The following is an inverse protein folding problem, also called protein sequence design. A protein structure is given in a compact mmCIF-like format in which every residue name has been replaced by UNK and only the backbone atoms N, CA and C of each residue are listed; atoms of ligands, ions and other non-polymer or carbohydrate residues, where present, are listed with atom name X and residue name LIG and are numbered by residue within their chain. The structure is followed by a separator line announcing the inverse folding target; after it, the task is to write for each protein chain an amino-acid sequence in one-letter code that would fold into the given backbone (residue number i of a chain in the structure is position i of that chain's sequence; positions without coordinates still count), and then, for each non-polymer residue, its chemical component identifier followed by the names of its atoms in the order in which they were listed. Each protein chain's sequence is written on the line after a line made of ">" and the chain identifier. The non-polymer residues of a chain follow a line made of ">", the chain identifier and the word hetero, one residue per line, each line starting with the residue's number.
data_IF_096898869402
#
_entry.id   IF_096898869402
#
_cell.length_a   1.000
_cell.length_b   1.000
_cell.length_c   1.000
_cell.angle_alpha   90.00
_cell.angle_beta   90.00
_cell.angle_gamma   90.00
#
_symmetry.space_group_name_H-M   'P 1'
#
loop_
_entity.id
_entity.type
_entity.pdbx_description
1 polymer ?
#
# COMPACT_ATOMS: atom_id res chain seq x y z
N UNK A 1 14.50 -10.44 8.21
CA UNK A 1 13.52 -10.26 8.29
C UNK A 1 12.51 -10.95 6.90
N UNK A 2 11.88 -11.61 6.93
CA UNK A 2 10.76 -11.85 5.85
C UNK A 2 9.65 -10.78 5.69
N UNK A 3 9.51 -10.09 4.52
CA UNK A 3 9.02 -8.92 3.96
C UNK A 3 7.95 -9.41 2.89
N UNK A 4 6.97 -9.00 3.26
CA UNK A 4 5.46 -8.67 2.11
C UNK A 4 5.64 -7.77 1.49
N UNK A 5 5.86 -7.15 0.07
CA UNK A 5 5.89 -6.52 -0.54
C UNK A 5 4.80 -6.26 -1.42
N UNK A 6 4.00 -5.20 -1.80
CA UNK A 6 3.01 -5.01 -2.80
C UNK A 6 3.70 -3.55 -4.29
N UNK A 7 2.95 -3.62 -5.27
CA UNK A 7 3.43 -2.58 -5.80
C UNK A 7 4.75 -2.36 -6.25
N UNK A 8 5.84 -3.19 -5.80
CA UNK A 8 7.56 -4.00 -5.96
C UNK A 8 7.62 -3.62 -7.26
N UNK A 9 7.09 -3.95 -8.43
CA UNK A 9 7.23 -2.96 -9.79
C UNK A 9 7.15 -1.92 -10.06
N UNK A 10 6.57 -1.30 -9.45
CA UNK A 10 6.56 0.64 -9.69
C UNK A 10 7.82 1.04 -9.46
N UNK A 11 7.70 2.33 -9.52
CA UNK A 11 8.42 3.51 -9.62
C UNK A 11 9.62 3.42 -8.39
N UNK A 12 8.61 3.53 -7.15
CA UNK A 12 9.57 3.33 -5.94
C UNK A 12 9.75 1.82 -5.62
N UNK A 13 8.56 1.12 -5.74
CA UNK A 13 8.92 -0.16 -5.34
C UNK A 13 9.97 -0.83 -5.65
N UNK A 14 10.94 -0.70 -7.66
CA UNK A 14 11.36 -0.96 -7.84
C UNK A 14 12.89 -0.91 -7.24
N UNK A 15 13.11 0.47 -6.81
CA UNK A 15 14.24 0.62 -6.28
C UNK A 15 14.55 0.13 -5.01
N UNK A 16 13.53 0.13 -4.05
CA UNK A 16 13.43 -0.26 -2.68
C UNK A 16 13.11 -1.72 -2.93
N UNK A 17 12.80 -2.96 -3.81
CA UNK A 17 13.07 -4.66 -3.62
C UNK A 17 14.78 -4.70 -3.84
N UNK A 18 15.23 -3.71 -4.66
CA UNK A 18 16.83 -4.19 -4.80
C UNK A 18 17.40 -3.41 -3.22
N UNK A 19 17.12 -2.84 -2.74
CA UNK A 19 18.08 -2.14 -1.39
C UNK A 19 17.35 -3.40 -0.20
N UNK A 20 16.35 -4.07 -0.09
CA UNK A 20 15.76 -4.71 0.91
C UNK A 20 16.63 -5.89 0.63
N UNK A 21 16.54 -6.43 -0.90
CA UNK A 21 17.20 -7.49 -1.31
C UNK A 21 19.04 -7.56 -0.71
N UNK A 22 19.65 -6.42 -0.94
CA UNK A 22 21.15 -6.22 -1.07
C UNK A 22 21.14 -6.46 0.70
N UNK A 23 20.02 -5.86 1.67
CA UNK A 23 20.27 -6.15 3.14
C UNK A 23 19.93 -7.34 3.62
N UNK A 24 19.98 -8.27 2.88
CA UNK A 24 19.58 -9.54 3.29
C UNK A 24 18.29 -9.76 3.82
N UNK A 25 17.74 -9.46 3.34
CA UNK A 25 15.80 -9.82 3.86
C UNK A 25 15.45 -10.84 2.66
N UNK A 26 14.74 -11.40 3.37
CA UNK A 26 13.31 -12.16 2.58
C UNK A 26 12.66 -11.45 2.33
N UNK A 27 12.30 -11.90 0.51
CA UNK A 27 10.79 -10.78 -0.23
C UNK A 27 9.73 -11.52 -0.93
N UNK A 28 8.82 -11.36 -0.11
CA UNK A 28 7.53 -11.75 -0.84
C UNK A 28 6.58 -10.41 -1.27
N UNK A 29 6.98 -10.75 -2.82
CA UNK A 29 6.38 -9.57 -3.97
C UNK A 29 4.79 -10.13 -4.32
N UNK A 30 4.02 -9.52 -4.10
CA UNK A 30 2.56 -9.42 -4.33
C UNK A 30 2.46 -8.74 -5.57
N UNK A 31 1.90 -9.39 -7.10
CA UNK A 31 1.74 -8.55 -8.13
C UNK A 31 0.53 -9.27 -8.84
N UNK A 32 -0.21 -8.24 -9.77
CA UNK A 32 -0.60 -8.82 -10.91
C UNK A 32 0.06 -9.43 -11.85
N UNK A 33 1.03 -9.53 -12.45
CA UNK A 33 1.86 -10.02 -13.44
C UNK A 33 3.17 -10.33 -13.11
N UNK A 34 2.76 -11.91 -12.44
CA UNK A 34 4.07 -12.59 -12.15
C UNK A 34 5.60 -12.67 -13.02
N UNK A 35 4.59 -13.14 -14.46
CA UNK A 35 6.12 -13.53 -15.34
C UNK A 35 6.71 -12.33 -15.52
N UNK A 36 6.20 -11.17 -15.41
CA UNK A 36 6.83 -9.75 -16.24
C UNK A 36 7.24 -9.47 -14.85
N UNK A 37 7.21 -9.61 -13.48
CA UNK A 37 8.52 -9.60 -12.49
C UNK A 37 9.07 -10.14 -12.66
N UNK A 38 9.20 -11.61 -12.74
CA UNK A 38 9.86 -12.63 -12.76
C UNK A 38 11.14 -12.71 -13.73
N UNK A 39 10.88 -11.65 -14.93
CA UNK A 39 11.87 -11.63 -15.94
C UNK A 39 12.55 -10.47 -15.86
N UNK A 40 12.46 -9.25 -14.90
CA UNK A 40 12.61 -8.15 -14.72
C UNK A 40 13.56 -7.86 -12.82
N UNK A 41 13.16 -8.84 -12.25
CA UNK A 41 13.44 -8.81 -10.94
C UNK A 41 14.44 -9.86 -10.51
N UNK A 42 15.27 -9.79 -9.25
CA UNK A 42 16.53 -10.41 -8.46
C UNK A 42 15.82 -11.99 -8.21
N UNK A 43 16.08 -13.11 -8.26
CA UNK A 43 15.91 -14.56 -8.39
C UNK A 43 15.18 -15.17 -6.84
N UNK A 44 16.25 -13.96 -6.01
CA UNK A 44 16.01 -14.67 -4.85
C UNK A 44 14.53 -13.50 -4.17
N UNK A 45 13.87 -13.21 -5.07
CA UNK A 45 12.27 -12.61 -4.60
C UNK A 45 11.61 -13.46 -5.38
N UNK A 46 10.59 -13.72 -3.77
CA UNK A 46 9.57 -14.74 -4.53
C UNK A 46 8.32 -13.67 -4.85
N UNK A 47 7.56 -14.36 -5.44
CA UNK A 47 6.44 -13.87 -6.51
C UNK A 47 5.32 -14.57 -6.54
N UNK A 48 4.51 -13.90 -5.68
CA UNK A 48 3.24 -14.60 -5.71
C UNK A 48 1.95 -13.60 -6.01
N UNK A 49 1.43 -14.48 -7.27
CA UNK A 49 0.26 -13.80 -7.71
C UNK A 49 -0.56 -13.15 -6.49
N UNK A 50 -0.92 -11.99 -7.20
CA UNK A 50 -2.35 -10.97 -6.34
C UNK A 50 -3.31 -10.07 -7.39
N UNK A 51 -4.55 -9.96 -7.30
CA UNK A 51 -5.58 -9.13 -8.45
C UNK A 51 -5.57 -7.74 -7.84
N UNK A 52 -5.02 -7.67 -6.23
CA UNK A 52 -4.86 -6.12 -5.87
C UNK A 52 -6.23 -5.95 -4.97
N UNK A 53 -6.76 -6.77 -4.70
CA UNK A 53 -7.80 -6.44 -4.11
C UNK A 53 -8.34 -7.54 -3.25
N UNK A 54 -8.58 -9.08 -3.18
CA UNK A 54 -8.96 -9.97 -2.68
C UNK A 54 -8.00 -10.85 -2.21
N UNK A 55 -8.54 -11.22 -0.99
CA UNK A 55 -7.63 -12.39 0.01
C UNK A 55 -7.01 -13.52 -1.02
N UNK A 56 -5.73 -14.39 -1.20
CA UNK A 56 -5.62 -15.61 -1.91
C UNK A 56 -4.88 -16.39 -1.59
N UNK A 57 -4.22 -17.43 -2.16
CA UNK A 57 -2.87 -18.14 -1.22
C UNK A 57 -1.84 -17.08 -1.19
N UNK A 58 -1.93 -16.06 -1.79
CA UNK A 58 -0.45 -15.20 -0.77
C UNK A 58 -0.54 -14.89 1.22
N UNK A 59 -2.05 -14.82 1.80
CA UNK A 59 -2.14 -15.01 2.56
C UNK A 59 -1.71 -16.00 3.87
N UNK A 60 -1.16 -17.27 3.23
CA UNK A 60 -0.68 -17.90 4.20
C UNK A 60 1.02 -17.25 4.57
N UNK A 61 1.70 -16.41 3.87
CA UNK A 61 2.71 -15.99 3.99
C UNK A 61 3.05 -14.82 5.03
N UNK A 62 1.39 -14.47 5.19
CA UNK A 62 1.40 -12.76 5.93
C UNK A 62 1.52 -14.11 7.56
N UNK A 63 1.56 -14.89 7.71
CA UNK A 63 1.45 -15.75 8.82
C UNK A 63 3.39 -15.41 9.11
N UNK A 64 3.75 -15.11 10.26
CA UNK A 64 5.15 -15.00 10.50
C UNK A 64 5.84 -14.59 9.68
N UNK A 65 5.49 -13.36 8.80
CA UNK A 65 6.10 -12.17 7.99
C UNK A 65 6.30 -11.10 9.42
N UNK A 66 7.49 -10.29 9.23
CA UNK A 66 7.89 -9.36 9.98
C UNK A 66 7.45 -7.97 10.04
N UNK A 67 6.91 -7.52 8.66
CA UNK A 67 6.83 -6.16 8.31
C UNK A 67 5.91 -6.51 6.57
N UNK A 68 4.65 -5.66 6.53
CA UNK A 68 4.05 -5.72 5.26
C UNK A 68 4.25 -4.06 4.71
N UNK A 69 4.70 -3.78 3.54
CA UNK A 69 5.20 -2.88 2.61
C UNK A 69 3.94 -2.54 1.77
N UNK A 70 2.97 -1.91 1.71
CA UNK A 70 1.89 -1.69 0.52
C UNK A 70 1.90 -0.57 0.06
N UNK A 71 2.71 -0.72 -1.36
CA UNK A 71 2.87 0.63 -2.66
C UNK A 71 1.71 0.44 -3.34
N UNK A 72 0.97 -0.94 -3.42
CA UNK A 72 0.19 -0.59 -4.85
C UNK A 72 -0.62 0.61 -4.86
N UNK A 73 -1.13 1.04 -5.89
CA UNK A 73 -2.37 2.07 -6.58
C UNK A 73 -2.03 2.01 -8.16
N UNK A 74 -3.11 1.93 -8.25
CA UNK A 74 -3.41 2.35 -10.05
C UNK A 74 -2.56 4.39 -10.16
N UNK A 75 -1.68 3.79 -11.14
CA UNK A 75 -0.91 4.94 -11.67
C UNK A 75 -2.25 6.21 -12.28
N UNK A 76 -2.04 7.57 -11.39
CA UNK A 76 -3.26 8.96 -11.10
C UNK A 76 -2.79 9.34 -12.67
N UNK A 77 -1.34 9.85 -12.72
CA UNK A 77 -1.02 10.49 -14.00
C UNK A 77 -1.23 9.82 -15.56
N UNK A 78 -1.68 8.72 -15.94
CA UNK A 78 -1.32 7.48 -16.85
C UNK A 78 -2.85 7.73 -17.73
N UNK A 79 -3.50 7.80 -17.52
CA UNK A 79 -4.89 8.00 -18.18
C UNK A 79 -5.89 9.11 -17.88
N UNK A 80 -6.81 9.43 -18.44
CA UNK A 80 -8.02 10.57 -18.15
C UNK A 80 -8.68 10.01 -17.22
N UNK A 81 -9.00 10.58 -16.22
CA UNK A 81 -9.79 10.68 -15.16
C UNK A 81 -11.45 10.89 -15.61
N UNK A 82 -11.87 9.56 -15.98
CA UNK A 82 -13.23 9.10 -16.26
C UNK A 82 -13.87 8.48 -14.90
N UNK A 83 -15.39 8.60 -14.88
CA UNK A 83 -15.81 8.05 -13.82
C UNK A 83 -14.75 6.33 -13.72
N UNK A 84 -14.99 5.72 -14.36
CA UNK A 84 -13.99 4.36 -14.59
C UNK A 84 -13.01 4.20 -14.00
N UNK A 85 -12.20 5.52 -14.27
CA UNK A 85 -10.66 5.39 -13.86
C UNK A 85 -10.88 5.55 -12.39
N UNK A 86 -11.47 6.93 -11.93
CA UNK A 86 -11.38 7.03 -10.74
C UNK A 86 -12.03 5.99 -9.81
N UNK A 87 -12.70 5.34 -10.17
CA UNK A 87 -13.00 4.19 -9.42
C UNK A 87 -11.85 3.05 -9.13
N UNK A 88 -11.04 2.70 -10.65
CA UNK A 88 -10.14 1.89 -10.44
C UNK A 88 -8.78 2.52 -9.79
N UNK A 89 -8.64 4.05 -9.22
CA UNK A 89 -7.74 4.77 -8.50
C UNK A 89 -8.10 4.14 -6.98
N UNK A 90 -9.20 4.71 -6.81
CA UNK A 90 -9.85 4.52 -5.47
C UNK A 90 -10.15 2.91 -5.07
N UNK A 91 -10.40 2.18 -5.97
CA UNK A 91 -10.21 0.51 -5.57
C UNK A 91 -9.18 0.09 -5.43
N UNK A 92 -8.10 0.56 -6.31
CA UNK A 92 -6.71 -0.33 -6.23
C UNK A 92 -6.01 -0.06 -4.92
N UNK A 93 -6.68 0.73 -4.49
CA UNK A 93 -5.68 1.72 -2.66
C UNK A 93 -6.56 1.02 -1.77
N UNK A 94 -8.28 1.25 -1.82
CA UNK A 94 -8.98 0.89 -0.69
C UNK A 94 -9.29 -0.41 -0.30
N UNK A 95 -9.29 -1.58 -1.57
CA UNK A 95 -9.80 -2.46 -1.62
C UNK A 95 -8.83 -3.79 -0.91
N UNK A 96 -7.26 -3.41 -2.25
CA UNK A 96 -5.77 -3.53 -1.45
C UNK A 96 -5.34 -3.97 0.07
N UNK A 97 -5.74 -2.32 0.03
CA UNK A 97 -5.49 -2.36 1.95
C UNK A 97 -6.12 -2.88 2.21
N UNK A 98 -7.74 -2.97 2.43
CA UNK A 98 -8.40 -4.08 3.32
C UNK A 98 -8.12 -5.37 3.07
N UNK A 99 -7.80 -5.83 2.02
CA UNK A 99 -7.35 -7.45 1.89
C UNK A 99 -6.20 -7.68 2.52
N UNK A 100 -5.15 -7.20 2.65
CA UNK A 100 -4.22 -6.52 3.23
C UNK A 100 -4.27 -6.77 5.06
N UNK A 101 -4.80 -5.92 5.49
CA UNK A 101 -5.40 -5.82 7.07
C UNK A 101 -6.39 -6.72 7.59
N UNK A 102 -7.01 -7.10 6.72
CA UNK A 102 -7.65 -8.47 6.97
C UNK A 102 -7.12 -9.60 6.89
N UNK A 103 -6.17 -9.94 6.18
CA UNK A 103 -5.23 -10.95 6.39
C UNK A 103 -3.88 -10.98 7.24
N UNK A 104 -4.06 -9.55 8.02
CA UNK A 104 -2.88 -9.62 9.01
C UNK A 104 -3.84 -9.99 10.21
N UNK A 105 -5.01 -9.19 10.13
CA UNK A 105 -6.12 -9.99 11.55
C UNK A 105 -5.92 -10.94 11.56
N UNK A 106 -6.26 -12.14 10.62
CA UNK A 106 -6.42 -13.57 10.43
C UNK A 106 -5.22 -14.55 11.30
N UNK A 107 -3.98 -13.23 10.95
CA UNK A 107 -2.09 -14.50 11.23
C UNK A 107 -2.08 -14.93 12.67
N UNK A 108 -1.94 -15.80 12.69
CA UNK A 108 -1.36 -16.14 14.20
C UNK A 108 -0.59 -15.67 14.78
N UNK A 109 0.76 -15.84 13.99
CA UNK A 109 2.27 -14.57 14.41
C UNK A 109 1.91 -13.27 13.14
N UNK A 110 1.17 -12.10 13.49
CA UNK A 110 1.18 -11.05 13.03
C UNK A 110 2.50 -10.47 12.53
N UNK A 111 2.58 -10.09 11.62
CA UNK A 111 3.75 -8.68 11.11
C UNK A 111 3.62 -7.61 12.12
N UNK A 112 4.55 -7.58 12.58
CA UNK A 112 4.90 -6.40 13.61
C UNK A 112 5.01 -4.96 12.85
N UNK A 113 4.91 -4.94 11.95
CA UNK A 113 4.52 -3.57 11.46
C UNK A 113 4.10 -3.87 9.92
N UNK A 114 2.66 -2.61 9.27
CA UNK A 114 2.25 -2.75 8.21
C UNK A 114 2.80 -1.03 7.86
N UNK A 115 3.78 -0.89 6.68
CA UNK A 115 3.89 0.12 6.25
C UNK A 115 2.76 0.36 4.96
N UNK A 116 2.07 1.06 5.12
CA UNK A 116 1.29 1.72 3.67
C UNK A 116 1.25 3.23 3.21
N UNK A 117 1.71 3.06 1.82
CA UNK A 117 1.82 4.42 1.20
C UNK A 117 0.31 5.27 1.48
N UNK A 118 0.85 6.83 1.31
CA UNK A 118 -0.10 7.81 1.49
C UNK A 118 0.55 8.74 0.88
N UNK A 119 -0.94 10.09 0.45
CA UNK A 119 0.07 11.05 -0.44
C UNK A 119 -0.39 12.45 -0.19
N UNK A 120 0.65 13.60 -0.59
CA UNK A 120 -0.21 14.49 -0.19
C UNK A 120 -1.24 15.34 -0.76
N UNK A 121 -1.84 14.53 -1.80
CA UNK A 121 -2.98 15.11 -2.39
C UNK A 121 -4.19 14.76 -1.95
N UNK A 122 -3.96 14.08 0.05
CA UNK A 122 -5.15 14.29 0.84
C UNK A 122 -5.17 16.00 1.08
N UNK A 123 -4.37 16.84 0.91
CA UNK A 123 -4.81 18.21 1.63
C UNK A 123 -5.14 19.03 0.46
N UNK A 124 -5.40 18.74 -0.39
CA UNK A 124 -5.67 19.26 -2.08
C UNK A 124 -4.50 20.69 -2.20
N UNK A 125 -5.04 21.25 -3.23
CA UNK A 125 -4.31 22.94 -2.96
C UNK A 125 -3.93 23.44 -2.12
N UNK A 126 -2.92 23.91 -1.62
CA UNK A 126 -2.65 25.20 -0.38
C UNK A 126 -2.27 26.08 -1.13
N UNK A 127 -2.25 27.17 -1.32
CA UNK A 127 -1.90 28.57 -2.69
C UNK A 127 -0.54 28.97 -1.92
N UNK A 128 -0.57 29.06 0.02
CA UNK A 128 0.35 29.25 0.31
C UNK A 128 0.64 28.78 1.34
N UNK A 129 2.09 28.80 2.42
CA UNK A 129 2.68 27.94 3.17
C UNK A 129 3.24 26.68 3.15
N UNK A 130 3.56 26.02 4.58
CA UNK A 130 3.86 24.57 4.65
C UNK A 130 2.91 24.14 5.05
N UNK A 131 2.45 22.57 4.64
CA UNK A 131 1.82 22.05 4.91
C UNK A 131 2.12 20.78 5.95
N UNK A 132 2.14 20.88 7.42
CA UNK A 132 2.28 19.72 8.60
C UNK A 132 1.02 18.14 8.30
N UNK A 133 1.01 17.65 8.87
CA UNK A 133 0.54 16.35 8.90
C UNK A 133 -0.92 16.89 9.74
N UNK A 134 -1.23 17.88 10.06
CA UNK A 134 -2.10 18.57 11.21
C UNK A 134 -3.27 19.30 10.70
N UNK A 135 -2.35 19.60 9.06
CA UNK A 135 -2.90 20.25 7.88
C UNK A 135 -4.65 19.62 7.65
N UNK A 136 -5.65 20.13 7.64
CA UNK A 136 -6.72 20.00 7.40
C UNK A 136 -6.81 19.01 5.66
N UNK A 137 -8.21 17.77 5.78
CA UNK A 137 -8.48 17.72 4.37
C UNK A 137 -8.67 18.74 3.46
N UNK A 138 -8.52 18.34 2.38
CA UNK A 138 -9.00 19.25 1.41
C UNK A 138 -10.41 18.78 0.94
N UNK A 139 -10.96 18.93 -0.43
CA UNK A 139 -12.40 18.25 -0.89
C UNK A 139 -11.75 18.15 -2.26
N UNK A 140 -10.68 17.62 -2.68
CA UNK A 140 -10.47 17.10 -4.12
C UNK A 140 -11.20 15.74 -4.12
N UNK A 141 -11.14 14.84 -5.24
CA UNK A 141 -11.23 13.66 -5.54
C UNK A 141 -9.95 12.88 -4.95
N UNK A 142 -8.97 13.65 -5.00
CA UNK A 142 -7.70 13.10 -4.66
C UNK A 142 -7.43 12.92 -2.67
N UNK A 143 -8.21 14.17 -2.33
CA UNK A 143 -7.99 14.51 -0.76
C UNK A 143 -9.20 13.54 -0.31
N UNK A 144 -10.43 13.04 -1.16
CA UNK A 144 -11.49 11.98 -0.22
C UNK A 144 -10.91 10.58 -0.79
N UNK A 145 -9.92 10.77 -1.80
CA UNK A 145 -9.17 9.32 -2.42
C UNK A 145 -8.35 8.54 -1.22
N UNK A 146 -7.66 9.82 -0.51
CA UNK A 146 -6.51 9.27 0.35
C UNK A 146 -7.15 9.24 1.51
N UNK A 147 -8.30 9.87 2.15
CA UNK A 147 -8.86 9.82 3.46
C UNK A 147 -9.49 8.38 3.21
N UNK A 148 -10.23 7.68 2.21
CA UNK A 148 -10.63 6.35 2.10
C UNK A 148 -10.06 5.44 2.44
N UNK A 149 -8.51 5.75 1.71
CA UNK A 149 -7.44 4.57 1.94
C UNK A 149 -7.05 4.37 3.24
N UNK A 150 -6.78 5.61 3.84
CA UNK A 150 -6.08 5.93 5.28
C UNK A 150 -7.19 5.02 6.39
N UNK A 151 -8.72 5.40 5.95
CA UNK A 151 -9.03 4.35 6.90
C UNK A 151 -9.27 2.90 6.92
N UNK A 152 -9.07 2.76 5.62
CA UNK A 152 -8.87 1.24 5.15
C UNK A 152 -7.91 0.61 6.13
N UNK A 153 -6.86 1.52 6.66
CA UNK A 153 -6.25 0.75 7.80
C UNK A 153 -6.51 0.36 8.99
N UNK A 154 -7.69 0.76 9.21
CA UNK A 154 -8.62 0.03 10.65
C UNK A 154 -9.21 -1.11 10.34
N UNK A 155 -9.21 -1.87 10.98
CA UNK A 155 -9.82 -1.65 12.35
C UNK A 155 -7.74 -2.08 13.36
N UNK A 156 -6.67 -2.65 12.29
CA UNK A 156 -5.64 -2.42 13.04
C UNK A 156 -5.27 -1.54 13.67
N UNK A 157 -4.87 -1.65 15.44
CA UNK A 157 -4.80 -0.69 16.04
C UNK A 157 -3.25 -0.45 16.43
N UNK A 158 -2.85 -0.26 14.66
CA UNK A 158 -1.47 0.29 14.80
C UNK A 158 -1.73 1.87 14.96
N UNK A 159 -0.55 2.53 15.83
CA UNK A 159 -0.93 3.81 16.06
C UNK A 159 -0.24 4.26 15.14
N UNK A 160 -1.35 5.56 13.95
CA UNK A 160 -0.81 5.96 12.73
C UNK A 160 -0.21 7.55 13.67
N UNK A 161 0.59 8.02 13.18
CA UNK A 161 1.27 9.08 13.77
C UNK A 161 -0.14 10.43 12.97
N UNK A 162 -0.77 10.44 12.01
CA UNK A 162 -1.83 10.53 11.72
C UNK A 162 -3.18 10.86 12.66
N UNK A 163 -3.09 9.61 13.18
CA UNK A 163 -4.63 9.41 14.47
C UNK A 163 -4.40 10.68 15.55
N UNK A 164 -3.62 11.75 15.87
CA UNK A 164 -3.12 11.95 16.72
C UNK A 164 -4.21 13.45 17.46
N UNK A 165 -5.32 13.68 16.22
CA UNK A 165 -6.05 14.86 15.80
C UNK A 165 -7.44 14.37 15.56
N UNK A 166 -7.85 13.17 15.71
CA UNK A 166 -9.45 13.65 15.16
C UNK A 166 -9.32 12.99 16.71
N UNK A 167 -9.86 14.02 17.72
CA UNK A 167 -10.97 13.47 18.65
C UNK A 167 -11.92 15.25 19.24
N UNK A 168 -12.72 15.89 18.61
CA UNK A 168 -13.32 16.76 19.35
C UNK A 168 -13.48 17.22 20.48
#
# INVERSE_FOLDING_TARGET
>A
MKIIVTGGTGFVGGPLLSRLVAAGHEIILLTRNPDSARSRLDRQIRIEPWDGKVAGSWVQHVDGADAVLNLAGENIGGKRWTAVQKERIIGSRVDGTRAIVASIGKAMKKPVALVNASAVGFYGSVEDGDVAEDHPRGNSFLSETVDQWVEANFPLSFKSPQNRHSKP
#
